data_IF_685067306780
#
_entry.id   IF_685067306780
#
_cell.length_a   1.000
_cell.length_b   1.000
_cell.length_c   1.000
_cell.angle_alpha   90.00
_cell.angle_beta   90.00
_cell.angle_gamma   90.00
#
_symmetry.space_group_name_H-M   'P 1'
#
loop_
_entity.id
_entity.type
_entity.pdbx_description
1 polymer ?
#
# COMPACT_ATOMS: atom_id res chain seq x y z
N UNK A 1 6.43 -8.52 -21.41
CA UNK A 1 7.73 -8.64 -20.68
C UNK A 1 7.69 -10.01 -20.32
N UNK A 2 8.68 -10.39 -19.67
CA UNK A 2 8.83 -11.97 -19.02
C UNK A 2 7.84 -12.33 -17.86
N UNK A 3 7.41 -13.51 -18.34
CA UNK A 3 5.78 -13.51 -16.99
C UNK A 3 6.45 -14.08 -15.83
N UNK A 4 7.73 -14.25 -15.61
CA UNK A 4 7.96 -14.24 -13.90
C UNK A 4 8.40 -13.17 -12.84
N UNK A 5 9.46 -11.88 -13.86
CA UNK A 5 8.66 -10.33 -13.69
C UNK A 5 7.42 -9.62 -13.39
N UNK A 6 6.72 -10.01 -14.86
CA UNK A 6 5.22 -9.97 -14.73
C UNK A 6 4.36 -10.52 -12.96
N UNK A 7 5.07 -11.48 -12.73
CA UNK A 7 3.98 -12.34 -11.42
C UNK A 7 4.76 -11.82 -10.12
N UNK A 8 5.83 -10.94 -10.00
CA UNK A 8 7.07 -10.52 -9.35
C UNK A 8 6.44 -9.29 -8.96
N UNK A 9 5.75 -8.39 -10.16
CA UNK A 9 5.44 -6.87 -9.85
C UNK A 9 3.84 -7.14 -9.59
N UNK A 10 2.91 -8.08 -9.72
CA UNK A 10 1.64 -8.33 -8.80
C UNK A 10 1.64 -8.92 -7.88
N UNK A 11 2.48 -9.75 -7.58
CA UNK A 11 2.98 -10.08 -6.20
C UNK A 11 3.23 -8.74 -5.24
N UNK A 12 4.18 -7.83 -5.44
CA UNK A 12 4.73 -7.03 -4.68
C UNK A 12 3.56 -6.05 -4.87
N UNK A 13 2.57 -5.14 -5.96
CA UNK A 13 1.12 -4.55 -5.78
C UNK A 13 0.94 -5.69 -4.21
N UNK A 14 0.35 -6.61 -4.46
CA UNK A 14 -0.64 -7.37 -3.39
C UNK A 14 0.04 -7.05 -1.71
N UNK A 15 1.41 -7.40 -1.67
CA UNK A 15 1.76 -6.99 -0.95
C UNK A 15 1.77 -6.04 0.00
N UNK A 16 2.06 -4.27 -0.85
CA UNK A 16 2.12 -2.90 -0.94
C UNK A 16 0.86 -2.37 -0.47
N UNK A 17 0.02 -2.98 -1.45
CA UNK A 17 -2.34 -2.97 -0.51
C UNK A 17 -1.97 -3.59 0.63
N UNK A 18 -1.72 -4.87 0.86
CA UNK A 18 -2.22 -5.60 2.36
C UNK A 18 -0.96 -4.94 3.11
N UNK A 19 0.41 -4.20 3.44
CA UNK A 19 0.70 -3.16 3.97
C UNK A 19 -0.38 -1.91 4.63
N UNK A 20 -0.66 -1.69 3.71
CA UNK A 20 -1.32 -0.42 3.63
C UNK A 20 -2.78 -0.66 4.29
N UNK A 21 -3.66 -1.82 3.81
CA UNK A 21 -4.49 -2.21 4.49
C UNK A 21 -4.44 -2.51 6.16
N UNK A 22 -3.11 -2.75 6.42
CA UNK A 22 -2.58 -3.21 7.91
C UNK A 22 -2.37 -2.28 8.79
N UNK A 23 -1.37 -0.86 8.12
CA UNK A 23 -1.38 -0.03 8.72
C UNK A 23 -2.69 0.49 9.29
N UNK A 24 -4.06 0.63 8.33
CA UNK A 24 -5.52 1.09 8.62
C UNK A 24 -6.06 0.42 9.98
N UNK A 25 -5.55 -0.62 9.49
CA UNK A 25 -6.49 -1.49 10.63
C UNK A 25 -5.82 -1.66 12.16
N UNK A 26 -4.44 -1.45 12.36
CA UNK A 26 -3.76 -1.25 13.34
C UNK A 26 -3.86 -0.36 13.73
N UNK A 27 -4.56 0.92 13.29
CA UNK A 27 -4.56 2.30 13.55
C UNK A 27 -5.87 1.97 14.58
N UNK A 28 -7.00 1.57 13.95
CA UNK A 28 -8.34 1.33 14.88
C UNK A 28 -8.18 0.46 15.46
N UNK A 29 -7.14 -0.08 15.71
CA UNK A 29 -7.07 -1.49 17.11
C UNK A 29 -6.17 -0.79 17.83
N UNK A 30 -5.67 0.44 18.33
CA UNK A 30 -5.11 0.62 19.28
C UNK A 30 -5.77 1.22 20.29
N UNK A 31 -6.70 2.37 20.25
CA UNK A 31 -7.34 2.61 20.87
C UNK A 31 -9.06 3.01 20.57
N UNK A 32 -9.38 2.64 19.23
CA UNK A 32 -10.71 2.27 18.86
C UNK A 32 -10.96 3.41 17.63
N UNK A 33 -10.17 4.56 18.09
CA UNK A 33 -10.47 5.92 17.22
C UNK A 33 -8.95 6.73 16.60
N UNK A 34 -9.10 6.58 15.34
CA UNK A 34 -8.11 7.09 14.55
C UNK A 34 -8.08 8.78 14.78
N UNK A 35 -7.21 8.85 15.38
CA UNK A 35 -6.43 10.33 16.17
C UNK A 35 -5.88 11.66 14.29
N UNK A 36 -5.98 12.30 15.01
CA UNK A 36 -5.79 13.34 13.58
C UNK A 36 -4.16 12.82 13.22
N UNK A 37 -3.17 12.91 13.92
CA UNK A 37 -2.06 12.39 13.74
C UNK A 37 -1.91 11.17 12.82
N UNK A 38 -2.62 10.27 13.66
CA UNK A 38 -2.21 8.75 12.49
C UNK A 38 -3.31 8.82 10.98
N UNK A 39 -4.36 9.91 11.08
CA UNK A 39 -5.05 10.24 10.05
C UNK A 39 -4.39 10.60 8.77
N UNK A 40 -3.39 11.67 9.05
CA UNK A 40 -2.08 12.33 8.29
C UNK A 40 -0.98 11.54 8.20
N UNK A 41 -0.19 10.13 9.22
CA UNK A 41 0.67 9.13 8.77
C UNK A 41 -0.33 8.28 7.74
N UNK A 42 -1.23 7.90 7.85
CA UNK A 42 -2.47 7.02 7.52
C UNK A 42 -2.43 7.64 5.54
N UNK A 43 -2.59 8.71 5.53
CA UNK A 43 -3.05 9.19 4.23
C UNK A 43 -1.75 9.22 3.43
N UNK A 44 -0.56 9.44 4.17
CA UNK A 44 1.17 9.75 3.51
C UNK A 44 1.37 8.18 3.27
N UNK A 45 1.07 7.24 3.85
CA UNK A 45 1.03 5.66 3.61
C UNK A 45 0.06 5.08 2.58
N UNK A 46 -1.16 5.47 2.28
CA UNK A 46 -1.97 5.00 1.12
C UNK A 46 -1.30 6.07 -0.40
N UNK A 47 -0.76 7.25 0.26
CA UNK A 47 -0.57 7.77 -1.07
C UNK A 47 0.98 7.19 -1.42
N UNK A 48 2.00 7.14 -0.73
CA UNK A 48 3.48 6.30 -0.91
C UNK A 48 2.59 4.90 -1.70
N UNK A 49 2.27 4.03 -1.32
CA UNK A 49 1.33 2.68 -1.74
C UNK A 49 0.77 2.67 -2.84
N UNK A 50 -0.17 3.89 -3.05
CA UNK A 50 -0.77 4.58 -4.74
C UNK A 50 0.62 4.36 -5.62
N UNK A 51 1.54 5.25 -5.38
CA UNK A 51 2.70 5.69 -5.95
C UNK A 51 3.57 4.74 -6.68
N UNK A 52 3.40 3.66 -5.66
CA UNK A 52 4.27 2.47 -5.60
C UNK A 52 3.87 1.76 -6.94
N UNK A 53 2.73 1.17 -6.56
CA UNK A 53 1.76 0.64 -7.45
C UNK A 53 1.49 1.19 -8.68
N UNK A 54 1.36 2.20 -9.09
CA UNK A 54 1.76 3.08 -10.16
C UNK A 54 2.95 2.86 -10.80
N UNK A 55 3.54 3.11 -10.21
CA UNK A 55 5.39 2.75 -11.02
C UNK A 55 5.30 1.80 -11.52
N UNK A 56 4.94 0.72 -10.64
CA UNK A 56 5.12 -0.75 -11.34
C UNK A 56 3.94 -1.05 -12.27
N UNK A 57 3.10 -0.52 -12.39
CA UNK A 57 2.12 -0.13 -13.92
C UNK A 57 3.03 0.29 -15.14
N UNK A 58 3.57 1.30 -14.79
CA UNK A 58 4.34 2.07 -16.21
C UNK A 58 5.21 0.54 -16.34
N UNK A 59 5.88 -0.25 -15.53
CA UNK A 59 6.81 -1.10 -15.99
C UNK A 59 6.02 -2.23 -16.60
N UNK A 60 5.04 -2.41 -16.34
CA UNK A 60 3.75 -3.60 -17.14
C UNK A 60 3.38 -3.21 -18.31
N UNK A 61 3.20 -1.99 -18.58
CA UNK A 61 2.49 -1.47 -19.96
C UNK A 61 3.77 -2.44 -20.98
#
# INVERSE_FOLDING_TARGET
>A
MNHYIYAQILNMQAMAKTFGQSCELAATKDDGKISKDEAKQLKRIKAAVEMFCKELDKVKA
#
